data_IF_925422902479
#
_entry.id   IF_925422902479
#
_cell.length_a   1.000
_cell.length_b   1.000
_cell.length_c   1.000
_cell.angle_alpha   90.00
_cell.angle_beta   90.00
_cell.angle_gamma   90.00
#
_symmetry.space_group_name_H-M   'P 1'
#
loop_
_entity.id
_entity.type
_entity.pdbx_description
1 polymer ?
#
# COMPACT_ATOMS: atom_id res chain seq x y z
N UNK A 1 3.00 -16.52 10.21
CA UNK A 1 3.78 -16.18 9.18
C UNK A 1 4.51 -16.73 8.82
N UNK A 2 4.98 -16.79 7.50
CA UNK A 2 6.10 -17.07 6.85
C UNK A 2 7.53 -16.64 7.33
N UNK A 3 8.57 -17.52 7.34
CA UNK A 3 9.79 -17.13 7.89
C UNK A 3 10.41 -15.71 6.95
N UNK A 4 9.44 -16.51 5.51
CA UNK A 4 10.38 -14.92 4.06
C UNK A 4 9.55 -14.03 4.53
N UNK A 5 8.66 -14.18 4.77
CA UNK A 5 7.69 -12.83 5.12
C UNK A 5 8.55 -11.76 6.47
N UNK A 6 9.07 -12.89 7.67
CA UNK A 6 9.22 -11.95 8.76
C UNK A 6 10.81 -11.49 8.47
N UNK A 7 11.41 -12.23 7.59
CA UNK A 7 13.25 -12.23 7.40
C UNK A 7 13.10 -10.37 6.31
N UNK A 8 11.91 -10.39 5.51
CA UNK A 8 11.67 -9.19 4.57
C UNK A 8 11.24 -7.97 5.33
N UNK A 9 10.27 -8.65 6.33
CA UNK A 9 9.84 -7.20 7.22
C UNK A 9 11.04 -6.73 7.98
N UNK A 10 11.91 -7.59 8.44
CA UNK A 10 13.19 -6.80 9.48
C UNK A 10 13.71 -6.42 8.35
N UNK A 11 14.68 -6.86 6.84
CA UNK A 11 15.22 -6.23 5.71
C UNK A 11 14.66 -4.32 5.75
N UNK A 12 13.18 -4.35 5.59
CA UNK A 12 12.23 -3.25 5.36
C UNK A 12 12.45 -2.13 6.44
N UNK A 13 12.24 -2.94 7.58
CA UNK A 13 12.52 -1.65 8.28
C UNK A 13 13.55 -1.07 9.22
N UNK A 14 14.96 -2.16 8.65
CA UNK A 14 16.18 -1.77 8.98
C UNK A 14 16.30 -0.43 7.92
N UNK A 15 15.87 -0.75 6.17
CA UNK A 15 16.14 0.44 5.49
C UNK A 15 15.98 1.78 5.31
N UNK A 16 14.34 1.26 6.13
CA UNK A 16 13.33 2.48 6.13
C UNK A 16 14.24 3.70 6.97
N UNK A 17 14.71 3.27 8.42
CA UNK A 17 15.38 3.86 9.66
C UNK A 17 16.85 4.32 8.95
N UNK A 18 17.51 3.69 7.79
CA UNK A 18 18.08 4.52 6.99
C UNK A 18 18.36 5.11 6.06
N UNK A 19 17.16 5.16 5.16
CA UNK A 19 16.18 5.94 4.11
C UNK A 19 15.93 7.52 5.38
N UNK A 20 15.31 7.06 6.51
CA UNK A 20 14.71 8.40 7.38
C UNK A 20 15.46 8.59 8.28
N UNK A 21 16.81 8.81 8.71
CA UNK A 21 17.06 8.89 10.06
C UNK A 21 16.59 9.43 10.97
N UNK A 22 16.48 9.60 12.06
CA UNK A 22 15.88 10.46 13.21
C UNK A 22 16.90 11.83 12.94
N UNK A 23 16.17 12.95 13.14
CA UNK A 23 17.16 14.54 12.82
C UNK A 23 18.21 14.64 14.20
N UNK A 24 19.24 14.89 14.13
CA UNK A 24 20.59 14.85 14.83
C UNK A 24 20.49 16.69 15.17
N UNK A 25 20.04 16.76 16.21
CA UNK A 25 19.83 18.07 17.04
C UNK A 25 19.25 19.02 16.78
N UNK A 26 19.09 20.18 17.19
CA UNK A 26 18.48 21.50 17.13
C UNK A 26 18.63 22.02 15.66
N UNK A 27 17.85 20.71 14.59
CA UNK A 27 17.49 21.83 13.36
C UNK A 27 16.76 22.49 13.36
N UNK A 28 16.72 23.43 12.54
CA UNK A 28 15.07 24.34 12.21
C UNK A 28 13.91 23.54 11.66
N UNK A 29 14.68 22.32 10.60
CA UNK A 29 13.53 21.34 9.57
C UNK A 29 13.66 20.06 11.06
N UNK A 30 14.21 19.87 11.89
CA UNK A 30 13.94 18.73 12.87
C UNK A 30 12.25 18.52 13.34
N UNK A 31 11.16 19.38 13.27
CA UNK A 31 9.91 19.21 13.60
C UNK A 31 9.20 18.45 12.21
N UNK A 32 9.46 18.93 11.31
CA UNK A 32 9.16 18.40 9.99
C UNK A 32 9.86 16.88 9.75
N UNK A 33 11.05 16.61 9.79
CA UNK A 33 11.59 14.88 10.51
C UNK A 33 11.06 14.72 11.31
N UNK A 34 10.78 14.63 12.50
CA UNK A 34 10.18 14.12 13.43
C UNK A 34 8.96 13.90 13.22
N UNK A 35 7.98 14.54 12.40
CA UNK A 35 6.64 14.85 11.94
C UNK A 35 6.43 12.95 10.91
N UNK A 36 7.08 13.19 10.18
CA UNK A 36 7.95 12.49 9.32
C UNK A 36 7.80 10.73 9.37
N UNK A 37 8.87 11.02 10.46
CA UNK A 37 9.04 9.80 11.07
C UNK A 37 8.26 8.74 12.06
N UNK A 38 6.81 10.41 13.00
CA UNK A 38 6.41 9.89 14.04
C UNK A 38 5.25 8.67 13.11
N UNK A 39 4.87 8.93 11.82
CA UNK A 39 4.41 7.99 11.04
C UNK A 39 4.84 6.93 10.46
N UNK A 40 5.82 6.91 10.24
CA UNK A 40 6.67 6.17 8.77
C UNK A 40 6.35 4.70 10.29
N UNK A 41 7.75 5.10 11.28
CA UNK A 41 7.53 4.29 12.58
C UNK A 41 6.22 3.64 13.46
N UNK A 42 5.58 4.01 13.45
CA UNK A 42 3.73 3.78 14.01
C UNK A 42 3.97 2.46 13.71
N UNK A 43 4.80 2.10 12.90
CA UNK A 43 3.49 0.33 12.46
C UNK A 43 3.55 0.40 11.35
N UNK A 44 3.02 -1.45 11.17
CA UNK A 44 1.96 -1.48 9.76
C UNK A 44 2.46 -2.72 9.36
N UNK A 45 1.48 -3.37 8.40
CA UNK A 45 2.12 -4.90 8.32
C UNK A 45 2.79 -4.93 6.75
N UNK A 46 3.30 -3.68 6.24
CA UNK A 46 4.25 -3.18 5.78
C UNK A 46 4.03 -4.44 4.08
N UNK A 47 2.89 -4.78 4.06
CA UNK A 47 2.86 -5.85 2.88
C UNK A 47 3.27 -5.36 1.80
N UNK A 48 2.78 -3.83 0.83
CA UNK A 48 3.82 -2.76 -0.25
C UNK A 48 5.22 -3.70 -0.54
N UNK A 49 6.14 -2.94 0.42
CA UNK A 49 7.70 -3.31 0.78
C UNK A 49 7.92 -4.90 0.54
N UNK A 50 7.10 -6.03 1.20
CA UNK A 50 7.69 -7.25 1.39
C UNK A 50 6.61 -7.80 -0.33
N UNK A 51 5.87 -7.39 -0.83
CA UNK A 51 6.15 -7.74 -2.17
C UNK A 51 7.19 -7.04 -3.06
N UNK A 52 7.50 -5.84 -2.99
CA UNK A 52 8.78 -5.40 -3.83
C UNK A 52 9.81 -6.75 -3.79
N UNK A 53 10.37 -7.13 -2.51
CA UNK A 53 11.32 -8.18 -1.88
C UNK A 53 10.90 -9.15 -2.86
N UNK A 54 9.79 -9.85 -2.17
CA UNK A 54 9.40 -11.03 -2.92
C UNK A 54 9.13 -11.33 -5.19
N UNK A 55 8.65 -10.02 -5.63
CA UNK A 55 8.81 -10.06 -7.18
C UNK A 55 10.46 -9.41 -7.64
N UNK A 56 11.07 -9.28 -6.48
CA UNK A 56 12.17 -9.24 -7.42
C UNK A 56 13.27 -10.37 -7.30
N UNK A 57 12.79 -11.04 -5.88
CA UNK A 57 13.83 -12.41 -6.04
C UNK A 57 12.98 -13.35 -6.76
N UNK A 58 11.41 -13.06 -7.26
CA UNK A 58 11.14 -14.20 -8.24
C UNK A 58 11.67 -14.26 -9.49
N UNK A 59 11.75 -12.78 -9.72
CA UNK A 59 12.67 -12.88 -11.19
C UNK A 59 14.15 -12.75 -10.45
N UNK A 60 14.72 -13.32 -10.06
CA UNK A 60 15.90 -13.71 -9.93
C UNK A 60 16.82 -12.75 -9.21
N UNK A 61 16.22 -11.53 -8.72
CA UNK A 61 17.53 -10.63 -7.86
C UNK A 61 17.21 -11.22 -6.69
N UNK A 62 18.65 -10.32 -6.29
CA UNK A 62 18.92 -10.57 -4.66
C UNK A 62 17.55 -9.55 -3.55
N UNK A 63 16.83 -9.78 -2.71
CA UNK A 63 15.93 -9.36 -2.57
C UNK A 63 16.31 -7.57 -1.76
N UNK A 64 17.48 -7.96 -1.73
CA UNK A 64 18.03 -6.16 -0.88
C UNK A 64 18.02 -5.32 -2.60
N UNK A 65 18.66 -5.60 -2.97
CA UNK A 65 18.39 -4.94 -4.38
C UNK A 65 17.11 -3.96 -4.42
N UNK A 66 15.55 -4.28 -3.81
CA UNK A 66 14.83 -3.63 -4.23
C UNK A 66 14.40 -2.82 -3.44
N UNK A 67 15.04 -2.65 -2.13
CA UNK A 67 14.93 -2.02 -1.28
C UNK A 67 14.28 -0.56 -1.16
N UNK A 68 15.69 0.18 -2.56
CA UNK A 68 15.02 1.79 -2.43
C UNK A 68 13.64 1.87 -2.68
N UNK A 69 13.17 1.03 -3.82
CA UNK A 69 12.07 0.87 -3.96
C UNK A 69 10.94 0.87 -3.30
N UNK A 70 11.30 -0.53 -2.34
CA UNK A 70 10.20 -0.78 -1.25
C UNK A 70 9.44 0.15 -0.57
N UNK A 71 11.31 0.69 0.10
CA UNK A 71 11.17 1.83 0.77
C UNK A 71 10.26 3.06 0.54
N UNK A 72 10.63 3.54 -0.68
CA UNK A 72 9.48 4.51 -1.90
C UNK A 72 8.30 4.11 -1.68
N UNK A 73 8.19 3.29 -2.04
CA UNK A 73 6.20 2.76 -1.44
C UNK A 73 5.72 2.70 -0.57
N UNK A 74 6.74 2.42 0.22
CA UNK A 74 6.17 2.82 2.02
C UNK A 74 5.98 3.80 2.23
N UNK A 75 6.92 5.01 2.27
CA UNK A 75 7.02 6.18 2.25
C UNK A 75 5.67 7.25 1.48
N UNK A 76 5.55 6.83 0.36
CA UNK A 76 4.35 6.83 -0.72
C UNK A 76 2.91 6.51 0.46
N UNK A 77 2.75 5.44 0.70
CA UNK A 77 1.59 5.07 1.22
C UNK A 77 1.84 5.59 2.82
N UNK A 78 2.83 5.84 3.49
CA UNK A 78 2.75 6.76 4.78
C UNK A 78 2.03 8.18 4.43
N UNK A 79 2.89 8.64 3.83
CA UNK A 79 2.04 10.36 3.70
C UNK A 79 0.72 10.43 2.88
N UNK A 80 -0.03 9.58 2.07
CA UNK A 80 -1.47 9.36 1.78
C UNK A 80 -2.22 9.45 3.20
N UNK A 81 -2.15 8.48 4.24
CA UNK A 81 -2.22 7.84 5.03
C UNK A 81 -2.48 9.20 6.12
N UNK A 82 -1.51 10.09 6.15
CA UNK A 82 -0.88 11.35 7.19
C UNK A 82 -2.32 12.16 6.37
N UNK A 83 -2.40 12.35 4.95
CA UNK A 83 -3.29 13.51 4.73
C UNK A 83 -4.36 12.96 4.49
N UNK A 84 -4.93 11.61 4.53
CA UNK A 84 -6.32 10.89 4.45
C UNK A 84 -6.88 11.54 6.31
N UNK A 85 -5.68 11.49 7.45
CA UNK A 85 -6.19 11.88 8.73
C UNK A 85 -6.83 13.36 9.00
N UNK A 86 -6.57 14.54 7.63
CA UNK A 86 -6.23 15.50 8.20
C UNK A 86 -7.97 16.17 8.29
N UNK A 87 -8.34 17.21 9.02
CA UNK A 87 -9.75 17.67 9.34
C UNK A 87 -10.16 17.97 7.84
N UNK A 88 -9.59 18.06 6.72
CA UNK A 88 -10.38 18.54 5.63
C UNK A 88 -10.68 17.08 4.28
N UNK A 89 -10.45 16.24 5.08
CA UNK A 89 -10.14 14.69 4.63
C UNK A 89 -11.16 13.86 5.42
N UNK A 90 -10.73 12.67 6.09
CA UNK A 90 -11.14 11.51 6.51
C UNK A 90 -11.62 12.23 8.06
N UNK A 91 -10.64 13.53 8.87
CA UNK A 91 -10.48 13.86 10.29
C UNK A 91 -10.95 12.63 11.07
N UNK A 92 -9.43 11.65 10.77
CA UNK A 92 -9.56 10.69 11.72
C UNK A 92 -8.48 10.45 13.40
N UNK A 93 -9.08 10.88 14.03
CA UNK A 93 -7.95 11.25 15.06
C UNK A 93 -7.13 9.72 15.75
N UNK A 94 -7.24 8.67 15.40
CA UNK A 94 -6.52 7.50 15.40
C UNK A 94 -5.89 6.42 14.59
N UNK A 95 -4.82 6.06 14.07
CA UNK A 95 -4.49 5.68 13.15
C UNK A 95 -3.27 4.32 13.58
N UNK A 96 -3.50 3.48 13.76
CA UNK A 96 -2.42 2.13 14.12
C UNK A 96 -2.85 2.11 15.30
N UNK A 97 -3.76 2.68 16.08
CA UNK A 97 -3.38 2.82 18.10
C UNK A 97 -3.00 3.83 18.93
N UNK A 98 -2.48 4.53 17.21
CA UNK A 98 -2.06 5.77 17.80
C UNK A 98 -2.60 7.31 17.44
N UNK A 99 -2.42 8.34 17.92
CA UNK A 99 -3.05 9.30 17.20
C UNK A 99 -2.37 9.93 15.93
N UNK A 100 -3.25 9.96 15.28
CA UNK A 100 -3.20 10.94 13.83
C UNK A 100 -1.72 11.94 14.14
N UNK A 101 -1.52 12.15 13.04
CA UNK A 101 0.11 12.74 12.91
C UNK A 101 -0.48 14.70 13.34
N UNK A 102 -1.79 14.85 12.54
CA UNK A 102 -2.30 16.28 12.73
C UNK A 102 -2.69 16.04 14.46
N UNK A 103 -3.31 15.32 14.99
CA UNK A 103 -3.56 15.48 16.69
C UNK A 103 -1.95 16.16 17.58
N UNK A 104 -1.07 15.18 17.12
CA UNK A 104 0.13 15.31 17.44
C UNK A 104 1.00 16.46 17.30
N UNK A 105 1.54 16.84 16.02
CA UNK A 105 1.58 17.87 15.65
C UNK A 105 1.23 19.23 14.64
N UNK A 106 0.11 19.60 15.08
CA UNK A 106 -0.87 20.05 14.35
C UNK A 106 -0.89 19.94 12.30
N UNK A 107 -2.52 20.53 12.51
CA UNK A 107 -2.53 20.41 10.41
C UNK A 107 -1.66 20.61 9.87
N UNK A 108 -0.62 22.13 9.64
CA UNK A 108 0.10 22.19 9.37
C UNK A 108 1.42 21.67 9.22
N UNK A 109 2.01 20.81 10.55
CA UNK A 109 3.14 20.15 10.16
C UNK A 109 2.83 18.63 9.52
N UNK A 110 1.54 18.57 10.19
CA UNK A 110 0.84 16.99 8.93
C UNK A 110 1.17 17.00 7.64
N UNK A 111 0.53 18.13 7.40
CA UNK A 111 0.86 18.35 5.88
C UNK A 111 1.90 18.49 5.26
N UNK A 112 2.74 19.17 6.08
CA UNK A 112 4.48 19.66 5.37
C UNK A 112 4.69 18.13 5.51
N UNK A 113 4.94 17.09 6.75
CA UNK A 113 5.04 15.80 6.87
C UNK A 113 5.01 15.07 5.37
N UNK A 114 3.95 14.73 5.00
CA UNK A 114 3.57 14.37 4.14
C UNK A 114 4.05 15.02 2.64
N UNK A 115 4.36 15.93 2.80
CA UNK A 115 4.74 16.60 1.61
C UNK A 115 6.10 15.94 1.66
N UNK A 116 7.15 16.09 2.32
CA UNK A 116 8.14 15.52 3.19
C UNK A 116 8.64 14.08 2.63
N UNK A 117 7.75 13.12 2.98
CA UNK A 117 7.64 12.11 2.85
C UNK A 117 7.24 11.46 0.91
N UNK A 118 6.69 12.09 0.74
CA UNK A 118 6.25 11.83 -0.88
C UNK A 118 7.86 12.61 -1.52
N UNK A 119 8.25 13.77 -1.59
CA UNK A 119 9.44 14.10 -1.94
C UNK A 119 10.71 12.90 -1.58
N UNK A 120 10.33 12.26 -0.27
CA UNK A 120 12.02 11.53 0.05
C UNK A 120 11.74 10.11 -0.66
N UNK A 121 10.17 9.69 -0.83
CA UNK A 121 10.20 8.61 -1.72
C UNK A 121 10.53 8.69 -3.29
N UNK A 122 10.65 10.01 -3.39
CA UNK A 122 11.25 9.82 -5.17
C UNK A 122 12.79 9.64 -4.94
N UNK A 123 13.46 10.62 -4.27
CA UNK A 123 14.72 11.06 -3.46
C UNK A 123 15.34 9.12 -3.44
N UNK A 124 14.85 8.26 -2.29
CA UNK A 124 14.90 7.15 -1.86
C UNK A 124 14.48 6.15 -3.11
N UNK A 125 13.85 6.40 -4.19
CA UNK A 125 13.55 5.34 -5.79
C UNK A 125 15.07 5.67 -6.79
N UNK A 126 15.39 6.84 -6.53
CA UNK A 126 15.87 7.38 -7.77
C UNK A 126 17.72 6.87 -6.57
N UNK A 127 17.60 6.74 -5.74
CA UNK A 127 18.97 5.97 -5.25
C UNK A 127 19.30 4.58 -5.47
N UNK A 128 18.38 4.05 -6.34
CA UNK A 128 18.82 2.47 -6.65
C UNK A 128 20.17 2.02 -7.37
N UNK A 129 20.91 0.86 -6.64
CA UNK A 129 22.16 1.25 -7.38
C UNK A 129 22.43 0.11 -8.34
N UNK A 130 21.46 -0.04 -9.00
CA UNK A 130 21.27 -0.70 -10.52
C UNK A 130 21.56 0.50 -11.52
N UNK A 131 20.82 -0.11 -13.01
CA UNK A 131 21.62 0.54 -14.12
C UNK A 131 20.30 2.19 -13.93
N UNK A 132 20.98 2.90 -14.06
CA UNK A 132 20.14 4.34 -13.87
C UNK A 132 18.92 4.41 -14.83
N UNK A 133 18.71 3.59 -15.82
CA UNK A 133 17.76 3.57 -16.49
C UNK A 133 16.45 2.63 -15.86
N UNK A 134 17.08 1.87 -15.01
CA UNK A 134 15.70 1.00 -14.12
C UNK A 134 15.91 1.68 -13.09
N UNK A 135 16.44 2.48 -12.20
CA UNK A 135 16.26 4.08 -11.04
C UNK A 135 14.94 4.62 -11.61
N UNK A 136 15.20 5.37 -13.12
CA UNK A 136 13.89 6.39 -13.88
C UNK A 136 12.81 5.45 -13.83
N UNK A 137 12.93 4.22 -14.42
CA UNK A 137 11.85 3.34 -14.95
C UNK A 137 10.68 3.36 -13.20
N UNK A 138 11.48 2.64 -12.56
CA UNK A 138 11.19 2.33 -10.54
C UNK A 138 10.27 3.53 -10.67
N UNK A 139 10.94 4.78 -10.77
CA UNK A 139 10.26 6.10 -10.28
C UNK A 139 9.34 6.38 -10.64
N UNK A 140 9.57 6.45 -12.18
CA UNK A 140 8.27 6.76 -13.17
C UNK A 140 7.04 5.59 -12.69
N UNK A 141 7.01 4.26 -12.86
CA UNK A 141 6.13 3.80 -12.40
C UNK A 141 5.52 3.88 -10.94
N UNK A 142 6.19 4.21 -9.90
CA UNK A 142 5.71 4.87 -8.30
C UNK A 142 5.03 6.49 -9.25
N UNK A 143 5.55 6.77 -9.62
CA UNK A 143 4.49 8.49 -9.99
C UNK A 143 3.64 8.60 -10.47
N UNK A 144 3.44 7.44 -11.61
CA UNK A 144 2.19 7.12 -12.32
C UNK A 144 1.36 6.17 -11.25
N UNK A 145 1.91 5.35 -10.79
CA UNK A 145 0.90 4.80 -9.76
C UNK A 145 -0.02 5.87 -8.31
N UNK A 146 1.37 6.59 -7.95
CA UNK A 146 0.82 7.32 -6.84
C UNK A 146 0.08 8.83 -7.59
N UNK A 147 -0.07 9.18 -8.47
CA UNK A 147 -0.65 10.41 -9.50
C UNK A 147 -2.02 10.27 -9.22
N UNK A 148 -2.55 11.29 -10.14
CA UNK A 148 -3.76 11.37 -10.74
C UNK A 148 -4.23 10.54 -11.60
N UNK A 149 -3.78 9.41 -11.81
CA UNK A 149 -4.31 8.29 -12.76
C UNK A 149 -4.18 6.88 -11.54
N UNK A 150 -4.03 7.10 -10.63
CA UNK A 150 -3.77 5.95 -9.63
C UNK A 150 -4.18 6.30 -8.31
N UNK A 151 -3.47 6.30 -7.26
CA UNK A 151 -3.82 6.38 -5.51
C UNK A 151 -4.51 7.53 -5.13
N UNK A 152 -4.07 8.69 -6.11
CA UNK A 152 -4.47 10.16 -5.68
C UNK A 152 -6.03 10.28 -6.95
N UNK A 153 -5.98 9.80 -7.79
CA UNK A 153 -7.37 9.67 -8.36
C UNK A 153 -8.37 8.76 -7.59
N UNK A 154 -8.27 7.29 -7.28
CA UNK A 154 -8.72 7.26 -6.29
C UNK A 154 -9.07 7.58 -5.29
N UNK A 155 -8.35 8.45 -4.50
CA UNK A 155 -9.48 9.08 -3.50
C UNK A 155 -9.98 10.29 -3.75
N UNK A 156 -9.89 11.06 -5.16
CA UNK A 156 -10.50 11.36 -5.78
C UNK A 156 -12.25 11.05 -5.84
N UNK A 157 -12.24 10.04 -6.49
CA UNK A 157 -12.77 9.48 -6.48
C UNK A 157 -14.34 9.16 -5.47
N UNK A 158 -13.84 8.85 -4.19
CA UNK A 158 -13.68 8.08 -2.87
C UNK A 158 -14.61 9.51 -2.65
N UNK A 159 -13.90 10.31 -2.17
CA UNK A 159 -14.36 11.69 -1.76
C UNK A 159 -15.47 12.03 -2.48
N UNK A 160 -15.15 12.64 -3.92
CA UNK A 160 -16.67 12.37 -5.00
C UNK A 160 -17.79 11.54 -4.80
N UNK A 161 -17.60 10.45 -4.06
CA UNK A 161 -18.69 9.77 -4.26
C UNK A 161 -19.45 9.98 -2.82
N UNK A 162 -18.75 10.26 -1.88
CA UNK A 162 -19.65 10.75 -0.36
C UNK A 162 -20.75 11.26 -0.58
N UNK A 163 -22.29 10.40 -0.09
CA UNK A 163 -23.38 10.66 0.49
C UNK A 163 -23.98 10.66 -0.87
N UNK A 164 -23.47 10.14 -2.49
CA UNK A 164 -24.20 9.73 -3.39
C UNK A 164 -24.12 8.17 -3.81
N UNK A 165 -24.87 7.78 -4.76
CA UNK A 165 -25.13 6.54 -5.30
C UNK A 165 -24.40 6.16 -6.03
N UNK A 166 -23.44 5.11 -5.57
CA UNK A 166 -22.08 4.36 -6.51
C UNK A 166 -22.07 2.79 -7.01
N UNK A 167 -22.12 2.58 -8.16
CA UNK A 167 -22.56 1.24 -8.81
C UNK A 167 -21.10 0.71 -8.37
N UNK A 168 -21.39 -0.77 -8.91
CA UNK A 168 -19.97 -1.68 -8.74
C UNK A 168 -19.03 -0.92 -9.49
N UNK A 169 -19.20 -0.35 -10.99
CA UNK A 169 -18.10 0.06 -11.62
C UNK A 169 -17.28 1.20 -11.03
N UNK A 170 -17.79 1.90 -10.63
CA UNK A 170 -17.15 2.76 -10.22
C UNK A 170 -16.61 3.28 -9.05
N UNK A 171 -17.42 1.86 -8.19
CA UNK A 171 -16.35 1.05 -6.76
C UNK A 171 -15.23 0.31 -7.28
N UNK A 172 -15.63 -0.28 -8.43
CA UNK A 172 -13.90 -0.80 -8.74
C UNK A 172 -12.95 0.07 -9.24
N UNK A 173 -13.17 0.81 -10.27
CA UNK A 173 -12.74 2.03 -10.14
C UNK A 173 -11.74 3.03 -9.24
N UNK A 174 -12.56 3.35 -8.19
CA UNK A 174 -12.77 3.51 -7.12
C UNK A 174 -10.99 2.70 -6.37
N UNK A 175 -11.30 1.42 -6.22
CA UNK A 175 -10.63 0.61 -5.61
C UNK A 175 -8.90 0.32 -6.66
N UNK A 176 -8.89 0.25 -7.99
CA UNK A 176 -8.43 -0.04 -8.80
C UNK A 176 -7.07 1.58 -8.48
N UNK A 177 -7.92 2.82 -8.04
CA UNK A 177 -7.18 3.62 -7.74
C UNK A 177 -6.37 3.69 -6.35
N UNK A 178 -7.30 3.89 -5.55
CA UNK A 178 -7.25 3.75 -3.82
C UNK A 178 -5.89 2.88 -3.67
N UNK A 179 -6.10 1.80 -4.17
CA UNK A 179 -5.70 0.61 -3.08
C UNK A 179 -4.85 -0.47 -4.54
N UNK A 180 -5.35 -0.78 -5.58
CA UNK A 180 -4.57 -1.62 -6.36
C UNK A 180 -3.25 -0.55 -6.64
N UNK A 181 -3.23 0.15 -7.38
CA UNK A 181 -2.52 1.30 -7.77
C UNK A 181 -1.14 1.13 -7.23
N UNK A 182 -0.90 1.51 -5.78
CA UNK A 182 0.39 1.24 -5.01
C UNK A 182 0.27 -0.20 -4.79
N UNK A 183 0.08 -1.09 -4.79
CA UNK A 183 0.31 -2.67 -4.88
C UNK A 183 1.23 -2.78 -5.78
N UNK A 184 0.45 -2.53 -6.99
CA UNK A 184 0.86 -2.75 -8.48
C UNK A 184 2.32 -1.77 -8.39
N UNK A 185 2.53 -0.52 -8.54
CA UNK A 185 3.90 -0.34 -8.26
C UNK A 185 5.26 -0.91 -7.47
N UNK A 186 4.41 -1.45 -6.06
CA UNK A 186 5.39 -2.43 -5.53
C UNK A 186 6.02 -3.68 -6.02
N UNK A 187 5.24 -4.27 -6.35
CA UNK A 187 4.79 -5.60 -7.74
C UNK A 187 6.24 -5.20 -8.76
N UNK A 188 5.89 -4.66 -9.63
CA UNK A 188 6.25 -3.48 -10.60
C UNK A 188 7.65 -3.24 -10.51
N UNK A 189 8.09 -2.47 -9.72
CA UNK A 189 9.32 -2.09 -8.78
C UNK A 189 10.36 -2.58 -8.48
N UNK A 190 9.88 -4.34 -7.81
CA UNK A 190 10.48 -5.52 -7.72
C UNK A 190 10.90 -6.29 -8.97
N UNK A 191 10.08 -6.48 -9.47
CA UNK A 191 10.48 -6.91 -10.99
C UNK A 191 11.70 -5.78 -11.86
N UNK A 192 11.18 -4.52 -11.67
CA UNK A 192 12.35 -3.43 -12.28
C UNK A 192 13.84 -3.79 -11.68
N UNK A 193 13.81 -4.33 -10.17
CA UNK A 193 15.24 -4.16 -9.03
C UNK A 193 15.46 -5.48 -9.99
N UNK A 194 15.03 -6.23 -10.23
CA UNK A 194 15.71 -8.02 -10.79
C UNK A 194 16.31 -7.59 -12.15
N UNK A 195 15.86 -6.50 -13.02
CA UNK A 195 16.09 -6.22 -14.48
C UNK A 195 15.14 -6.68 -15.77
N UNK A 196 14.07 -7.13 -15.31
CA UNK A 196 12.51 -8.14 -14.75
C UNK A 196 12.22 -7.54 -16.55
N UNK A 197 11.79 -7.84 -17.76
CA UNK A 197 11.37 -7.29 -19.08
C UNK A 197 9.64 -7.05 -19.05
N UNK A 198 8.94 -6.47 -19.63
CA UNK A 198 7.83 -6.08 -19.61
C UNK A 198 6.53 -7.35 -19.34
N UNK A 199 7.14 -8.32 -20.16
CA UNK A 199 6.12 -9.59 -19.63
C UNK A 199 5.58 -9.93 -18.41
N UNK A 200 6.77 -9.85 -17.63
CA UNK A 200 6.75 -9.74 -16.63
C UNK A 200 6.12 -8.65 -15.73
N UNK A 201 6.63 -7.62 -15.77
CA UNK A 201 5.72 -6.37 -15.21
C UNK A 201 4.19 -6.66 -15.66
N UNK A 202 3.60 -6.82 -16.52
CA UNK A 202 2.46 -7.09 -17.06
C UNK A 202 2.00 -8.10 -16.22
N UNK A 203 2.58 -9.19 -15.58
CA UNK A 203 2.30 -10.52 -14.70
C UNK A 203 2.00 -9.92 -13.57
N UNK A 204 3.30 -9.26 -12.90
CA UNK A 204 3.01 -8.37 -11.96
C UNK A 204 2.17 -7.44 -11.58
N UNK A 205 1.64 -6.94 -13.03
CA UNK A 205 0.22 -6.15 -12.24
C UNK A 205 -1.01 -6.79 -12.26
N UNK A 206 -1.18 -7.89 -12.70
CA UNK A 206 -2.22 -8.97 -12.93
C UNK A 206 -2.36 -9.64 -11.26
N UNK A 207 -0.92 -9.81 -11.10
CA UNK A 207 -1.32 -10.58 -9.50
C UNK A 207 -1.27 -9.36 -8.62
N UNK A 208 -0.84 -8.24 -8.71
CA UNK A 208 -1.20 -6.94 -7.74
C UNK A 208 -2.75 -6.29 -7.85
N UNK A 209 -3.35 -6.41 -8.55
CA UNK A 209 -5.17 -6.22 -9.46
C UNK A 209 -5.71 -7.52 -7.97
N UNK A 210 -5.14 -8.50 -8.49
CA UNK A 210 -5.86 -9.69 -7.81
C UNK A 210 -5.97 -9.49 -6.38
N UNK A 211 -4.76 -9.58 -5.65
CA UNK A 211 -4.51 -9.20 -4.32
C UNK A 211 -5.42 -8.01 -4.08
N UNK A 212 -5.04 -6.96 -4.35
CA UNK A 212 -5.44 -5.76 -4.67
C UNK A 212 -7.11 -5.86 -4.05
N UNK A 213 -7.37 -5.96 -5.24
CA UNK A 213 -9.12 -6.29 -5.19
C UNK A 213 -9.59 -7.16 -4.01
N UNK A 214 -9.08 -8.33 -3.87
CA UNK A 214 -9.33 -9.89 -2.69
C UNK A 214 -9.07 -8.85 -1.24
N UNK A 215 -8.09 -8.01 -1.41
CA UNK A 215 -7.87 -7.41 -0.09
C UNK A 215 -9.06 -6.85 0.14
N UNK A 216 -9.25 -5.75 -0.43
CA UNK A 216 -10.25 -4.78 -0.62
C UNK A 216 -11.94 -5.46 -0.01
N UNK A 217 -12.48 -6.25 -0.79
CA UNK A 217 -13.38 -6.86 -1.05
C UNK A 217 -13.46 -7.48 0.87
N UNK A 218 -12.29 -8.02 0.70
CA UNK A 218 -12.30 -8.83 2.27
C UNK A 218 -12.28 -7.66 3.61
N UNK A 219 -11.70 -6.51 3.44
CA UNK A 219 -11.93 -5.43 4.21
C UNK A 219 -13.71 -5.02 4.32
N UNK A 220 -14.58 -5.30 3.13
CA UNK A 220 -15.67 -4.86 3.11
C UNK A 220 -16.63 -5.68 4.38
N UNK A 221 -16.06 -7.48 3.77
CA UNK A 221 -16.92 -7.85 4.63
C UNK A 221 -16.26 -8.20 6.19
N UNK A 222 -14.97 -7.90 6.20
CA UNK A 222 -14.92 -7.70 7.62
C UNK A 222 -15.65 -6.71 8.92
N UNK A 223 -15.62 -5.29 7.57
CA UNK A 223 -16.01 -3.95 8.57
C UNK A 223 -18.23 -4.76 8.81
N UNK A 224 -18.10 -5.60 8.03
CA UNK A 224 -19.71 -5.73 8.35
C UNK A 224 -20.01 -7.43 9.21
N UNK A 225 -19.36 -8.07 8.87
CA UNK A 225 -19.51 -9.19 9.61
C UNK A 225 -18.04 -9.30 11.03
N UNK A 226 -17.37 -8.67 11.39
CA UNK A 226 -16.51 -8.26 12.07
C UNK A 226 -17.02 -7.55 13.47
N UNK A 227 -16.14 -8.02 14.35
CA UNK A 227 -16.52 -7.78 16.16
C UNK A 227 -15.31 -6.61 16.23
N UNK A 228 -16.07 -5.07 16.63
CA UNK A 228 -15.06 -4.11 17.14
C UNK A 228 -14.01 -4.42 17.58
N UNK A 229 -14.18 -5.62 19.19
CA UNK A 229 -13.04 -5.62 20.37
C UNK A 229 -11.75 -6.81 19.20
N UNK A 230 -12.27 -7.27 17.81
CA UNK A 230 -11.18 -8.39 17.42
C UNK A 230 -10.51 -7.50 16.32
N UNK A 231 -11.35 -6.72 15.72
CA UNK A 231 -10.62 -5.95 14.91
C UNK A 231 -9.54 -4.78 14.66
N UNK A 232 -9.66 -4.30 16.14
CA UNK A 232 -8.78 -2.93 16.85
C UNK A 232 -9.18 -1.80 16.20
N UNK A 233 -10.34 -1.41 15.16
CA UNK A 233 -10.62 0.01 14.66
C UNK A 233 -12.26 -0.72 14.57
N UNK A 234 -12.72 0.62 14.62
CA UNK A 234 -14.68 0.81 14.73
C UNK A 234 -15.00 0.28 13.72
N UNK A 235 -16.18 -0.93 14.00
CA UNK A 235 -16.67 -1.15 12.80
C UNK A 235 -17.96 -0.88 12.55
N UNK A 236 -18.22 -1.04 11.09
CA UNK A 236 -19.73 0.01 10.41
C UNK A 236 -18.97 0.81 10.27
N UNK A 237 -17.46 1.22 10.11
CA UNK A 237 -17.44 3.02 9.99
C UNK A 237 -18.17 3.35 8.21
N UNK A 238 -18.23 2.48 7.66
CA UNK A 238 -18.47 2.22 5.95
C UNK A 238 -20.18 2.91 6.11
N UNK A 239 -20.93 1.94 6.70
CA UNK A 239 -22.39 2.48 7.28
C UNK A 239 -22.42 3.51 8.08
N UNK A 240 -21.74 4.14 9.38
CA UNK A 240 -21.92 5.24 9.80
C UNK A 240 -21.71 6.49 8.88
N UNK A 241 -20.82 6.43 7.35
CA UNK A 241 -20.25 7.48 6.77
C UNK A 241 -21.25 7.11 5.34
N UNK A 242 -22.13 6.75 5.48
CA UNK A 242 -23.14 6.16 4.22
C UNK A 242 -22.23 6.00 3.15
N UNK A 243 -21.39 4.95 3.29
CA UNK A 243 -20.63 4.37 1.87
C UNK A 243 -20.86 3.25 1.49
N UNK A 244 -21.00 2.78 -0.11
CA UNK A 244 -21.17 2.31 -0.59
C UNK A 244 -20.30 1.07 -1.03
N UNK A 245 -19.99 -0.28 -0.14
CA UNK A 245 -19.27 -1.15 -0.59
C UNK A 245 -19.65 -2.16 -1.07
N UNK A 246 -19.07 -3.21 -1.83
CA UNK A 246 -19.22 -4.45 -2.09
C UNK A 246 -20.35 -5.13 -1.39
N UNK A 247 -20.15 -5.26 0.15
CA UNK A 247 -21.56 -6.06 1.05
C UNK A 247 -22.73 -5.54 0.37
N UNK A 248 -22.63 -4.28 0.84
CA UNK A 248 -23.91 -3.32 0.41
C UNK A 248 -24.69 -3.48 -0.91
N UNK A 249 -23.81 -3.55 -2.07
CA UNK A 249 -24.30 -3.98 -3.38
C UNK A 249 -24.43 -5.54 -3.76
N UNK A 250 -23.56 -6.13 -3.22
CA UNK A 250 -23.81 -7.63 -3.49
C UNK A 250 -24.29 -8.90 -2.77
N UNK A 251 -24.10 -8.25 -1.45
CA UNK A 251 -24.31 -9.31 -0.40
C UNK A 251 -22.77 -10.13 0.12
N UNK A 252 -23.18 -10.80 1.63
CA UNK A 252 -21.80 -11.39 1.92
C UNK A 252 -21.36 -12.74 1.07
N UNK A 253 -22.24 -13.47 0.55
CA UNK A 253 -21.49 -14.50 -0.36
C UNK A 253 -21.18 -14.26 -1.73
N UNK A 254 -21.99 -13.40 -2.66
CA UNK A 254 -21.40 -12.77 -3.89
C UNK A 254 -20.06 -12.55 -3.49
N UNK A 255 -19.75 -11.07 -2.13
CA UNK A 255 -18.48 -10.36 -1.98
C UNK A 255 -17.18 -11.73 -1.49
N UNK A 256 -18.12 -12.91 -0.80
CA UNK A 256 -16.95 -13.70 -0.45
C UNK A 256 -16.54 -14.62 -2.04
N UNK A 257 -17.34 -15.21 -3.10
CA UNK A 257 -17.29 -15.20 -4.04
C UNK A 257 -16.09 -14.66 -5.23
N UNK A 258 -16.04 -13.36 -5.01
CA UNK A 258 -15.09 -12.03 -5.73
C UNK A 258 -13.83 -12.39 -4.61
N UNK A 259 -13.65 -12.34 -3.86
CA UNK A 259 -12.27 -12.83 -2.93
C UNK A 259 -11.47 -13.90 -3.59
N UNK A 260 -12.39 -15.16 -3.75
CA UNK A 260 -11.62 -16.58 -4.17
C UNK A 260 -11.71 -16.32 -5.16
N UNK A 261 -11.97 -15.48 -6.32
CA UNK A 261 -12.21 -15.54 -7.93
C UNK A 261 -10.39 -14.70 -7.65
N UNK A 262 -10.85 -13.07 -7.45
CA UNK A 262 -9.45 -12.43 -7.39
C UNK A 262 -7.80 -12.88 -6.58
N UNK A 263 -8.36 -13.88 -5.82
CA UNK A 263 -7.09 -14.56 -5.18
C UNK A 263 -6.75 -15.42 -6.02
N UNK A 264 -7.58 -16.44 -6.98
CA UNK A 264 -7.27 -17.27 -7.93
C UNK A 264 -6.70 -16.81 -9.38
N UNK A 265 -7.06 -15.05 -9.19
CA UNK A 265 -6.58 -14.74 -10.37
C UNK A 265 -4.88 -14.26 -9.96
N UNK A 266 -4.91 -13.94 -8.98
CA UNK A 266 -3.40 -13.26 -8.60
C UNK A 266 -2.29 -14.80 -8.57
N UNK A 267 -3.11 -15.93 -8.10
CA UNK A 267 -2.31 -17.23 -8.31
C UNK A 267 -1.92 -17.63 -9.77
N UNK A 268 -3.06 -17.68 -10.38
CA UNK A 268 -2.74 -17.38 -12.10
C UNK A 268 -1.72 -16.68 -12.81
N UNK A 269 -1.53 -15.45 -12.18
CA UNK A 269 -0.70 -14.36 -12.68
C UNK A 269 1.05 -14.39 -12.44
N UNK A 270 1.11 -15.89 -11.60
CA UNK A 270 2.59 -16.09 -11.03
C UNK A 270 2.61 -17.43 -12.23
N UNK A 271 2.56 -17.51 -12.46
CA UNK A 271 2.80 -18.68 -13.34
C UNK A 271 3.53 -18.87 -14.77
N UNK A 272 3.71 -17.24 -15.17
CA UNK A 272 4.47 -16.91 -15.92
C UNK A 272 5.75 -16.74 -15.78
N UNK A 273 6.10 -16.86 -13.85
CA UNK A 273 7.20 -16.25 -13.08
C UNK A 273 7.79 -17.60 -13.46
N UNK A 274 9.55 -17.97 -13.86
CA UNK A 274 10.43 -18.95 -13.78
C UNK A 274 10.76 -19.51 -12.45
N UNK A 275 10.44 -18.46 -11.25
CA UNK A 275 11.40 -19.22 -10.00
C UNK A 275 9.77 -19.27 -9.18
N UNK A 276 10.57 -19.57 -7.90
CA UNK A 276 9.50 -20.04 -6.79
C UNK A 276 8.17 -19.17 -6.67
N UNK A 277 7.30 -19.60 -6.72
CA UNK A 277 5.92 -18.72 -6.51
C UNK A 277 5.34 -18.52 -5.06
N UNK A 278 6.00 -20.26 -4.51
CA UNK A 278 5.19 -20.72 -3.42
C UNK A 278 4.99 -19.34 -2.12
N UNK A 279 5.93 -18.65 -1.54
CA UNK A 279 5.80 -17.37 -1.22
C UNK A 279 4.68 -16.54 -1.46
N UNK A 280 4.43 -16.14 -2.62
CA UNK A 280 3.51 -15.16 -3.09
C UNK A 280 2.41 -15.62 -3.09
N UNK A 281 1.62 -16.70 -3.59
CA UNK A 281 0.95 -17.74 -3.55
C UNK A 281 0.20 -17.73 -2.04
N UNK A 282 0.98 -17.88 -1.17
CA UNK A 282 0.54 -18.15 0.34
C UNK A 282 0.34 -17.22 0.73
N UNK A 283 1.33 -15.41 0.53
CA UNK A 283 1.06 -14.22 0.93
C UNK A 283 -0.97 -13.47 0.44
N UNK A 284 -1.09 -14.03 -0.76
CA UNK A 284 -1.94 -13.61 -1.50
C UNK A 284 -3.27 -14.62 -0.58
N UNK A 285 -2.93 -15.87 -0.78
CA UNK A 285 -4.09 -16.49 -0.05
C UNK A 285 -4.39 -15.56 1.33
N UNK A 286 -3.52 -15.75 2.71
CA UNK A 286 -3.24 -14.93 3.66
C UNK A 286 -4.18 -13.60 3.39
N UNK A 287 -4.13 -12.56 2.88
CA UNK A 287 -4.40 -11.38 2.66
C UNK A 287 -6.04 -11.77 2.59
N UNK A 288 -6.63 -12.92 1.43
CA UNK A 288 -7.90 -13.37 1.71
C UNK A 288 -8.49 -13.74 2.48
N UNK A 289 -7.98 -14.65 3.05
CA UNK A 289 -8.57 -15.05 4.62
C UNK A 289 -7.99 -14.12 5.92
N UNK A 290 -7.19 -13.42 6.09
CA UNK A 290 -7.34 -12.89 7.28
C UNK A 290 -8.74 -12.67 7.91
N UNK A 291 -8.31 -12.44 9.47
CA UNK A 291 -9.59 -11.97 10.30
C UNK A 291 -9.35 -10.39 10.89
N UNK A 292 -8.14 -9.93 10.77
CA UNK A 292 -8.19 -8.50 11.29
C UNK A 292 -7.59 -8.05 10.42
#
# INVERSE_FOLDING_TARGET
>A
MNQTFDRYLSLVEEALRQALPQPEGSSPTAPVEEAMAYSLFVGGKRIRPVLALGFCQLCGGAPEQALPFACAVEMVHTYSLIHDDLPCMDDDDMRRGKPTNHKVYGEAMALLAGDGLLTKAFETALSFAGPAEDAVRGARILAQRAGAAGMVGGQCIDLDSEGKDVDLSLLREMDQGKTVALISAACQMGCVAAGAGEAQLESARRYAEGVGMAFQIRDDILDVLGDAATLGKNVGMDSARDKRNYVSLLGVEEAQRLVEQFTAQAEQALESFPGDTAFLKELARSLATREK
#
